data_IF_319093695125
#
_entry.id   IF_319093695125
#
_cell.length_a   1.000
_cell.length_b   1.000
_cell.length_c   1.000
_cell.angle_alpha   90.00
_cell.angle_beta   90.00
_cell.angle_gamma   90.00
#
_symmetry.space_group_name_H-M   'P 1'
#
loop_
_entity.id
_entity.type
_entity.pdbx_description
1 polymer ?
#
# COMPACT_ATOMS: atom_id res chain seq x y z
N UNK A 1 -44.39 -37.74 2.62
CA UNK A 1 -43.13 -36.99 2.19
C UNK A 1 -42.93 -35.35 2.70
N UNK A 2 -42.16 -35.18 4.27
CA UNK A 2 -42.42 -34.39 4.65
C UNK A 2 -40.76 -33.75 5.71
N UNK A 3 -39.89 -34.60 4.82
CA UNK A 3 -38.72 -34.43 5.78
C UNK A 3 -37.66 -33.43 5.14
N UNK A 4 -37.68 -32.89 4.25
CA UNK A 4 -36.69 -31.96 3.44
C UNK A 4 -36.94 -30.56 3.75
N UNK A 5 -37.79 -30.06 4.64
CA UNK A 5 -37.97 -28.59 5.17
C UNK A 5 -37.14 -27.79 6.12
N UNK A 6 -37.36 -29.24 7.09
CA UNK A 6 -36.31 -28.53 8.52
C UNK A 6 -34.72 -28.73 8.36
N UNK A 7 -34.37 -29.92 7.32
CA UNK A 7 -32.87 -29.66 6.94
C UNK A 7 -32.45 -28.36 6.23
N UNK A 8 -33.31 -27.89 5.50
CA UNK A 8 -33.30 -26.85 4.38
C UNK A 8 -33.00 -25.09 5.36
N UNK A 9 -33.90 -25.49 6.58
CA UNK A 9 -33.77 -24.56 7.20
C UNK A 9 -32.69 -24.30 8.15
N UNK A 10 -32.49 -25.62 8.52
CA UNK A 10 -31.33 -25.88 9.48
C UNK A 10 -29.84 -25.55 9.01
N UNK A 11 -29.41 -25.52 7.32
CA UNK A 11 -28.56 -25.20 6.49
C UNK A 11 -28.22 -24.00 6.72
N UNK A 12 -29.67 -23.22 6.19
CA UNK A 12 -29.06 -21.82 5.69
C UNK A 12 -29.25 -20.85 7.59
N UNK A 13 -29.40 -21.91 8.16
CA UNK A 13 -29.51 -20.69 9.62
C UNK A 13 -27.79 -21.35 10.17
N UNK A 14 -27.30 -22.36 9.82
CA UNK A 14 -25.78 -22.85 9.65
C UNK A 14 -24.88 -22.17 9.13
N UNK A 15 -25.18 -21.55 7.79
CA UNK A 15 -24.42 -20.70 7.17
C UNK A 15 -24.32 -19.37 7.57
N UNK A 16 -25.86 -18.78 7.99
CA UNK A 16 -25.61 -17.19 8.20
C UNK A 16 -24.82 -17.38 9.90
N UNK A 17 -25.33 -18.40 10.52
CA UNK A 17 -23.97 -18.29 11.70
C UNK A 17 -22.62 -18.44 11.93
N UNK A 18 -21.93 -18.93 10.68
CA UNK A 18 -20.88 -18.90 10.35
C UNK A 18 -20.18 -17.45 10.22
N UNK A 19 -21.15 -16.81 8.73
CA UNK A 19 -20.83 -16.03 8.39
C UNK A 19 -20.88 -15.00 9.27
N UNK A 20 -21.68 -15.14 10.30
CA UNK A 20 -21.69 -13.85 11.62
C UNK A 20 -20.56 -14.16 12.24
N UNK A 21 -20.14 -15.41 12.89
CA UNK A 21 -18.94 -15.76 13.87
C UNK A 21 -18.14 -15.23 13.02
N UNK A 22 -17.41 -15.09 11.93
CA UNK A 22 -16.39 -14.85 10.85
C UNK A 22 -16.55 -13.43 11.25
N UNK A 23 -17.19 -12.58 10.64
CA UNK A 23 -17.48 -10.65 11.16
C UNK A 23 -17.18 -10.11 12.55
N UNK A 24 -17.58 -11.28 13.32
CA UNK A 24 -17.56 -10.97 14.51
C UNK A 24 -16.15 -11.16 15.22
N UNK A 25 -15.62 -11.95 14.93
CA UNK A 25 -14.16 -12.04 15.70
C UNK A 25 -13.48 -11.33 14.98
N UNK A 26 -13.75 -10.98 13.59
CA UNK A 26 -12.71 -9.80 13.29
C UNK A 26 -13.21 -8.36 14.05
N UNK A 27 -14.02 -7.93 13.96
CA UNK A 27 -14.53 -7.18 14.93
C UNK A 27 -14.14 -6.74 16.30
N UNK A 28 -14.00 -7.81 16.84
CA UNK A 28 -13.57 -8.32 18.50
C UNK A 28 -11.75 -8.04 18.35
N UNK A 29 -11.25 -8.91 17.33
CA UNK A 29 -10.02 -8.00 17.32
C UNK A 29 -9.28 -6.85 16.59
N UNK A 30 -10.28 -6.57 15.84
CA UNK A 30 -10.13 -4.90 15.58
C UNK A 30 -9.73 -4.02 16.76
N UNK A 31 -11.15 -3.91 17.51
CA UNK A 31 -11.25 -3.65 19.01
C UNK A 31 -9.87 -3.99 19.79
N UNK A 32 -9.63 -5.15 19.94
CA UNK A 32 -8.51 -5.57 20.90
C UNK A 32 -7.23 -4.89 20.26
N UNK A 33 -6.70 -4.40 19.07
CA UNK A 33 -5.35 -4.08 18.45
C UNK A 33 -5.87 -2.60 18.63
N UNK A 34 -6.97 -2.05 18.55
CA UNK A 34 -7.13 -0.04 18.76
C UNK A 34 -7.12 -0.01 20.51
N UNK A 35 -7.54 -0.93 21.29
CA UNK A 35 -7.46 -1.10 22.90
C UNK A 35 -6.40 0.58 23.43
N UNK A 36 -5.35 0.23 23.16
CA UNK A 36 -4.32 1.26 23.88
C UNK A 36 -4.33 2.46 23.11
N UNK A 37 -5.19 2.58 22.41
CA UNK A 37 -4.76 3.75 21.68
C UNK A 37 -5.88 5.01 21.93
N UNK A 38 -6.17 6.21 21.67
CA UNK A 38 -6.86 6.98 22.35
C UNK A 38 -7.91 7.16 21.17
N UNK A 39 -7.88 6.55 19.86
CA UNK A 39 -8.86 6.49 18.79
C UNK A 39 -8.54 5.33 17.75
N UNK A 40 -9.03 5.13 16.97
CA UNK A 40 -11.02 5.17 17.14
C UNK A 40 -11.55 4.17 18.20
N UNK A 41 -12.73 5.39 18.61
CA UNK A 41 -13.53 4.44 19.51
C UNK A 41 -13.74 3.58 19.56
N UNK A 42 -14.74 2.43 20.27
CA UNK A 42 -15.04 1.18 19.63
C UNK A 42 -16.41 1.49 18.92
N UNK A 43 -16.97 2.31 19.32
CA UNK A 43 -18.61 2.89 18.91
C UNK A 43 -18.17 3.10 17.05
N UNK A 44 -17.06 3.72 16.94
CA UNK A 44 -16.94 4.05 15.48
C UNK A 44 -16.59 3.12 14.84
N UNK A 45 -15.84 2.36 15.41
CA UNK A 45 -15.43 0.99 14.88
C UNK A 45 -16.28 0.26 14.26
N UNK A 46 -17.75 -0.53 15.33
CA UNK A 46 -18.91 -0.83 15.59
C UNK A 46 -19.87 -0.23 14.28
N UNK A 47 -19.67 1.32 14.22
CA UNK A 47 -20.50 1.60 13.05
C UNK A 47 -19.97 1.39 11.52
N UNK A 48 -18.33 1.17 11.63
CA UNK A 48 -17.83 1.13 10.40
C UNK A 48 -18.30 0.00 9.79
N UNK A 49 -18.51 -1.47 10.73
CA UNK A 49 -18.54 -2.98 10.55
C UNK A 49 -19.85 -3.08 10.45
N UNK A 50 -20.85 -2.40 10.51
CA UNK A 50 -22.36 -2.08 10.27
C UNK A 50 -22.73 -1.45 9.07
N UNK A 51 -21.99 -0.55 8.26
CA UNK A 51 -22.38 0.45 6.87
C UNK A 51 -22.34 -0.44 5.88
N UNK A 52 -23.45 -0.08 5.62
CA UNK A 52 -23.85 -0.81 4.22
C UNK A 52 -22.63 -0.76 2.96
N UNK A 53 -22.05 -0.22 3.03
CA UNK A 53 -20.34 -0.15 2.26
C UNK A 53 -19.53 -0.97 2.49
N UNK A 54 -19.89 -1.39 3.88
CA UNK A 54 -18.62 -2.81 3.50
C UNK A 54 -18.94 -4.15 3.39
N UNK A 55 -18.03 -4.48 2.12
CA UNK A 55 -18.59 -5.79 1.26
C UNK A 55 -17.53 -6.64 1.40
N UNK A 56 -17.34 -8.19 1.27
CA UNK A 56 -16.77 -8.54 -0.07
C UNK A 56 -16.94 -8.17 -1.27
N UNK A 57 -15.29 -7.72 -1.92
CA UNK A 57 -15.35 -8.16 -3.43
C UNK A 57 -14.87 -8.93 -3.68
N UNK A 58 -15.82 -9.35 -4.76
CA UNK A 58 -14.92 -10.66 -5.61
C UNK A 58 -13.83 -10.26 -6.39
N UNK A 59 -13.70 -8.91 -6.64
CA UNK A 59 -12.80 -8.69 -8.04
C UNK A 59 -10.91 -8.51 -7.07
N UNK A 60 -11.07 -8.14 -5.96
CA UNK A 60 -9.84 -8.70 -4.78
C UNK A 60 -9.75 -10.23 -5.30
N UNK A 61 -10.53 -11.10 -4.97
CA UNK A 61 -10.16 -12.49 -4.84
C UNK A 61 -9.44 -12.81 -6.46
N UNK A 62 -10.37 -12.44 -7.48
CA UNK A 62 -10.00 -12.50 -8.73
C UNK A 62 -8.61 -12.16 -9.01
N UNK A 63 -8.42 -10.94 -8.30
CA UNK A 63 -6.67 -10.32 -8.65
C UNK A 63 -5.32 -11.20 -7.90
N UNK A 64 -6.23 -11.37 -6.36
CA UNK A 64 -5.17 -12.20 -6.09
C UNK A 64 -4.94 -14.33 -6.58
N UNK A 65 -6.07 -14.48 -7.78
CA UNK A 65 -5.89 -15.70 -8.11
C UNK A 65 -5.03 -15.24 -9.30
N UNK A 66 -5.33 -14.65 -9.98
CA UNK A 66 -4.39 -14.30 -10.97
C UNK A 66 -3.41 -12.95 -10.87
N UNK A 67 -2.55 -12.91 -9.97
CA UNK A 67 -1.80 -12.47 -9.97
C UNK A 67 -0.60 -12.57 -11.31
N UNK A 68 -0.53 -11.19 -11.72
CA UNK A 68 0.24 -11.43 -13.42
C UNK A 68 1.92 -11.46 -12.98
N UNK A 69 2.73 -11.30 -11.58
CA UNK A 69 3.57 -11.16 -11.30
C UNK A 69 4.02 -12.52 -10.72
N UNK A 70 3.02 -13.47 -10.44
CA UNK A 70 4.11 -15.08 -10.13
C UNK A 70 4.31 -15.88 -11.36
N UNK A 71 3.95 -15.36 -12.62
CA UNK A 71 4.76 -16.22 -13.43
C UNK A 71 5.90 -15.88 -14.55
N UNK A 72 5.39 -14.49 -14.52
CA UNK A 72 6.93 -13.75 -14.86
C UNK A 72 8.41 -13.76 -15.00
N UNK A 73 9.14 -14.09 -15.63
CA UNK A 73 10.55 -13.60 -15.80
C UNK A 73 11.14 -13.07 -15.02
N UNK A 74 11.78 -12.34 -14.81
CA UNK A 74 12.88 -10.54 -15.08
C UNK A 74 12.12 -10.20 -16.26
N UNK A 75 12.86 -10.42 -17.44
CA UNK A 75 12.08 -9.86 -18.74
C UNK A 75 10.85 -9.59 -18.67
N UNK A 76 10.40 -10.38 -18.34
CA UNK A 76 8.56 -10.05 -18.65
C UNK A 76 7.64 -8.96 -17.65
N UNK A 77 8.54 -9.24 -16.36
CA UNK A 77 8.31 -7.65 -15.41
C UNK A 77 8.42 -6.63 -15.47
N UNK A 78 9.81 -6.69 -16.68
CA UNK A 78 10.12 -5.47 -16.39
C UNK A 78 9.67 -5.25 -17.66
N UNK A 79 9.03 -5.12 -18.88
CA UNK A 79 8.04 -4.75 -19.75
C UNK A 79 7.25 -4.43 -19.45
N UNK A 80 6.63 -4.42 -17.67
CA UNK A 80 5.18 -3.34 -17.44
C UNK A 80 6.06 -2.44 -17.11
N UNK A 81 6.79 -1.84 -16.70
CA UNK A 81 7.75 -0.98 -15.59
C UNK A 81 8.37 -0.32 -16.66
N UNK A 82 9.01 -0.88 -17.40
CA UNK A 82 10.31 -0.30 -18.14
C UNK A 82 9.94 0.30 -19.72
N UNK A 83 9.16 1.16 -19.99
CA UNK A 83 8.89 1.83 -21.70
C UNK A 83 9.06 2.82 -21.41
N UNK A 84 8.96 4.12 -22.36
CA UNK A 84 9.36 5.16 -23.21
C UNK A 84 8.36 6.10 -22.10
N UNK A 85 7.24 5.64 -22.39
CA UNK A 85 6.47 6.84 -20.99
C UNK A 85 6.37 6.83 -19.73
N UNK A 86 6.77 5.65 -19.12
CA UNK A 86 7.46 5.71 -17.98
C UNK A 86 8.70 6.67 -17.63
N UNK A 87 9.82 6.33 -18.40
CA UNK A 87 10.68 7.20 -18.56
C UNK A 87 10.54 8.60 -18.53
N UNK A 88 10.21 8.84 -19.55
CA UNK A 88 9.38 10.62 -19.70
C UNK A 88 9.15 10.99 -19.17
N UNK A 89 8.09 10.29 -18.17
CA UNK A 89 7.36 10.55 -17.24
C UNK A 89 8.30 10.72 -16.17
N UNK A 90 8.97 10.18 -16.03
CA UNK A 90 10.12 10.25 -14.40
C UNK A 90 10.99 11.62 -14.66
N UNK A 91 11.38 11.75 -15.39
CA UNK A 91 11.75 12.79 -16.18
C UNK A 91 11.35 14.34 -15.83
N UNK A 92 10.28 13.84 -16.04
CA UNK A 92 8.92 15.31 -16.27
C UNK A 92 8.91 15.29 -15.22
N UNK A 93 8.41 14.44 -13.95
CA UNK A 93 7.84 14.58 -12.72
C UNK A 93 9.32 14.61 -11.77
N UNK A 94 10.39 14.63 -12.34
CA UNK A 94 11.76 14.81 -11.75
C UNK A 94 12.21 16.49 -11.96
N UNK A 95 12.09 17.16 -13.35
CA UNK A 95 12.12 18.19 -13.43
C UNK A 95 11.24 19.30 -12.98
N UNK A 96 9.69 18.81 -12.83
CA UNK A 96 8.63 19.06 -12.13
C UNK A 96 8.80 19.77 -10.22
N UNK A 97 9.35 18.79 -10.05
CA UNK A 97 9.86 18.64 -8.47
C UNK A 97 10.93 18.58 -8.06
N UNK A 98 11.85 19.20 -9.14
CA UNK A 98 12.96 19.15 -8.81
C UNK A 98 13.92 20.09 -7.48
N UNK A 99 13.04 20.65 -6.83
CA UNK A 99 13.20 21.75 -5.15
C UNK A 99 12.82 20.70 -4.34
N UNK A 100 11.72 20.08 -4.38
CA UNK A 100 11.46 18.96 -3.22
C UNK A 100 11.93 17.60 -3.34
N UNK A 101 12.39 17.71 -3.89
CA UNK A 101 13.16 15.82 -4.65
C UNK A 101 14.77 16.19 -4.24
N UNK A 102 15.43 17.38 -4.27
CA UNK A 102 16.79 17.30 -3.96
C UNK A 102 16.72 18.01 -2.22
N UNK A 103 15.64 18.32 -1.71
CA UNK A 103 15.65 18.89 -0.17
C UNK A 103 15.47 17.62 0.70
N UNK A 104 14.26 16.82 0.04
CA UNK A 104 14.11 15.41 0.69
C UNK A 104 15.33 14.59 0.62
N UNK A 105 16.29 14.30 -0.71
CA UNK A 105 17.59 13.63 -1.10
C UNK A 105 18.54 14.37 -0.55
N UNK A 106 19.12 15.02 -0.17
CA UNK A 106 19.82 15.93 0.91
C UNK A 106 19.60 15.82 2.35
N UNK A 107 18.02 16.17 2.78
CA UNK A 107 18.18 15.92 4.36
C UNK A 107 18.15 14.18 4.78
N UNK A 108 18.02 13.20 3.90
CA UNK A 108 17.60 12.12 4.09
C UNK A 108 19.28 11.19 3.42
N UNK A 109 20.03 11.93 2.78
CA UNK A 109 21.64 11.79 2.24
C UNK A 109 21.16 10.31 1.03
N UNK A 110 20.19 10.26 0.56
CA UNK A 110 19.58 9.40 -0.39
C UNK A 110 19.66 9.80 -1.66
N UNK A 111 19.79 8.58 -2.96
CA UNK A 111 19.86 9.06 -3.96
C UNK A 111 18.14 9.74 -4.50
N UNK A 112 18.12 10.81 -4.94
CA UNK A 112 17.16 11.38 -5.58
C UNK A 112 15.94 11.13 -6.63
N UNK A 113 16.61 10.13 -7.28
CA UNK A 113 15.97 9.41 -8.59
C UNK A 113 15.58 7.85 -8.16
N UNK A 114 15.96 7.65 -6.66
CA UNK A 114 15.42 6.28 -6.42
C UNK A 114 14.13 6.96 -6.10
N UNK A 115 13.74 7.99 -5.20
CA UNK A 115 12.52 8.43 -4.79
C UNK A 115 11.74 8.38 -5.99
N UNK A 116 12.52 8.88 -7.48
CA UNK A 116 11.26 9.36 -8.54
C UNK A 116 10.80 7.79 -9.34
N UNK A 117 11.64 6.95 -9.02
CA UNK A 117 11.44 5.64 -9.45
C UNK A 117 10.72 4.75 -8.71
N UNK A 118 10.36 4.78 -7.68
CA UNK A 118 9.87 3.83 -6.37
C UNK A 118 8.33 4.74 -7.12
N UNK A 119 8.00 6.21 -7.14
CA UNK A 119 6.99 6.52 -7.44
C UNK A 119 6.47 6.54 -8.86
N UNK A 120 7.41 6.15 -9.81
CA UNK A 120 7.49 5.75 -10.84
C UNK A 120 6.53 3.99 -11.41
N UNK A 121 7.20 3.08 -10.32
CA UNK A 121 6.24 2.13 -9.87
C UNK A 121 4.96 2.06 -9.78
N UNK A 122 4.91 2.69 -8.44
CA UNK A 122 3.99 2.55 -7.30
C UNK A 122 2.66 3.16 -8.29
N UNK A 123 2.98 4.36 -8.79
CA UNK A 123 1.78 4.53 -9.39
C UNK A 123 1.24 5.55 -10.43
N UNK A 124 2.71 5.05 -11.39
CA UNK A 124 3.41 5.83 -12.52
C UNK A 124 2.97 7.88 -12.01
N UNK A 125 3.73 8.22 -11.21
CA UNK A 125 3.83 9.78 -11.04
C UNK A 125 2.75 9.79 -10.58
N UNK A 126 1.65 9.31 -9.89
CA UNK A 126 0.64 9.66 -9.40
C UNK A 126 -1.19 9.53 -10.49
N UNK A 127 -0.46 9.12 -11.43
CA UNK A 127 -1.52 9.02 -12.80
C UNK A 127 -2.38 7.95 -12.72
N UNK A 128 -1.60 6.81 -11.98
CA UNK A 128 -2.75 5.52 -11.75
C UNK A 128 -2.47 4.96 -9.99
N UNK A 129 -3.53 5.63 -9.90
CA UNK A 129 -4.21 5.21 -8.32
C UNK A 129 -5.36 4.25 -8.37
N UNK A 130 -5.29 3.12 -7.83
CA UNK A 130 -5.72 2.11 -8.19
C UNK A 130 -7.01 2.34 -7.26
N UNK A 131 -8.57 2.00 -8.15
CA UNK A 131 -9.52 2.12 -7.88
C UNK A 131 -10.51 1.07 -6.96
N UNK A 132 -9.65 0.43 -6.22
CA UNK A 132 -10.37 -0.40 -5.07
C UNK A 132 -10.11 0.10 -3.75
N UNK A 133 -12.22 0.33 -3.10
CA UNK A 133 -11.86 0.71 -1.65
C UNK A 133 -10.86 -0.41 -0.69
N UNK A 134 -9.70 0.53 -0.22
CA UNK A 134 -8.91 -0.04 0.70
C UNK A 134 -9.73 -1.05 1.76
N UNK A 135 -10.83 -0.33 2.39
CA UNK A 135 -11.31 -1.35 3.19
C UNK A 135 -11.84 -2.38 3.46
N UNK A 136 -12.48 -2.49 1.83
CA UNK A 136 -13.20 -3.53 1.29
C UNK A 136 -12.54 -4.53 0.96
N UNK A 137 -10.75 -3.79 0.38
CA UNK A 137 -9.96 -4.99 -0.13
C UNK A 137 -9.54 -5.65 1.50
N UNK A 138 -9.36 -4.90 2.44
CA UNK A 138 -8.86 -5.43 3.31
C UNK A 138 -9.85 -6.61 4.10
N UNK A 139 -11.04 -6.28 4.69
CA UNK A 139 -12.29 -7.14 4.74
C UNK A 139 -12.49 -8.05 4.19
N UNK A 140 -12.37 -8.18 2.48
CA UNK A 140 -12.36 -9.16 1.81
C UNK A 140 -11.08 -10.52 1.93
N UNK A 141 -9.98 -9.93 2.17
CA UNK A 141 -8.80 -10.60 2.50
C UNK A 141 -9.31 -11.71 4.06
N UNK A 142 -9.69 -10.20 4.93
CA UNK A 142 -9.96 -10.98 6.04
C UNK A 142 -10.86 -12.19 6.50
N UNK A 143 -12.35 -12.23 5.34
CA UNK A 143 -13.16 -12.42 5.48
C UNK A 143 -12.98 -14.60 4.66
N UNK A 144 -12.24 -13.91 3.52
CA UNK A 144 -12.09 -14.90 2.35
C UNK A 144 -10.65 -15.65 1.99
N UNK A 145 -9.67 -15.00 2.95
CA UNK A 145 -8.48 -15.78 2.62
C UNK A 145 -7.94 -15.81 4.10
N UNK A 146 -7.95 -17.62 4.33
CA UNK A 146 -7.47 -17.64 6.03
C UNK A 146 -6.35 -17.12 5.98
N UNK A 147 -5.10 -17.28 5.48
CA UNK A 147 -3.64 -17.20 5.16
C UNK A 147 -3.58 -15.39 5.61
N UNK A 148 -4.25 -14.81 5.00
CA UNK A 148 -4.13 -13.61 5.41
C UNK A 148 -5.20 -12.91 6.35
N UNK A 149 -6.15 -13.56 6.72
CA UNK A 149 -6.97 -13.37 7.58
C UNK A 149 -6.52 -12.62 8.92
N UNK A 150 -5.71 -12.69 9.61
CA UNK A 150 -4.77 -12.42 11.10
C UNK A 150 -4.69 -10.99 10.58
N UNK A 151 -3.63 -11.30 9.37
CA UNK A 151 -2.84 -10.11 9.23
C UNK A 151 -3.92 -8.66 8.57
N UNK A 152 -4.80 -9.29 7.40
CA UNK A 152 -5.90 -8.08 7.21
C UNK A 152 -6.29 -7.91 8.53
N UNK A 153 -6.76 -7.95 9.22
CA UNK A 153 -7.71 -7.79 9.79
C UNK A 153 -6.76 -6.68 11.08
N UNK A 154 -5.53 -6.84 10.85
CA UNK A 154 -4.56 -6.03 11.96
C UNK A 154 -4.82 -4.43 10.65
N UNK A 155 -4.76 -4.32 9.62
CA UNK A 155 -4.12 -4.03 8.65
C UNK A 155 -5.84 -2.69 8.80
N UNK A 156 -7.18 -3.76 8.87
CA UNK A 156 -8.29 -2.44 9.26
C UNK A 156 -8.01 -1.92 10.43
N UNK A 157 -7.38 -2.38 11.49
CA UNK A 157 -7.65 -1.35 12.73
C UNK A 157 -6.87 -0.40 12.49
N UNK A 158 -5.75 -0.61 11.67
CA UNK A 158 -4.40 0.26 11.41
C UNK A 158 -5.31 1.72 10.50
N UNK A 159 -5.86 1.19 9.09
CA UNK A 159 -6.36 1.78 8.56
C UNK A 159 -7.94 3.15 9.59
N UNK A 160 -8.13 2.25 9.89
CA UNK A 160 -9.18 2.80 10.62
C UNK A 160 -8.81 3.85 12.09
N UNK A 161 -7.58 3.57 12.80
CA UNK A 161 -6.79 4.22 13.31
C UNK A 161 -6.21 5.84 11.95
N UNK A 162 -5.61 5.33 11.23
CA UNK A 162 -4.98 6.48 10.14
C UNK A 162 -6.69 7.33 9.93
N UNK A 163 -7.71 6.66 10.09
CA UNK A 163 -9.38 7.39 9.40
C UNK A 163 -9.54 8.29 10.40
N UNK A 164 -9.33 7.69 11.24
CA UNK A 164 -10.48 8.08 12.63
C UNK A 164 -9.30 9.48 13.39
N UNK A 165 -8.32 9.62 13.34
CA UNK A 165 -6.94 10.80 13.63
C UNK A 165 -7.02 11.84 12.32
N UNK A 166 -7.51 11.17 11.62
CA UNK A 166 -7.58 12.93 10.66
C UNK A 166 -8.62 12.61 9.68
N UNK A 167 -9.86 12.53 10.52
CA UNK A 167 -11.00 12.93 9.90
C UNK A 167 -11.44 12.06 8.64
N UNK A 168 -10.80 11.60 7.97
CA UNK A 168 -11.30 10.53 6.88
C UNK A 168 -12.38 9.42 6.75
N UNK A 169 -12.90 9.58 6.02
CA UNK A 169 -14.24 8.38 5.73
C UNK A 169 -13.07 7.12 5.27
N UNK A 170 -13.67 6.12 6.08
CA UNK A 170 -12.63 4.89 6.12
C UNK A 170 -12.75 4.70 4.58
N UNK A 171 -14.42 4.54 4.10
CA UNK A 171 -15.49 4.46 2.76
C UNK A 171 -14.20 4.83 1.39
N UNK A 172 -13.74 6.31 1.53
CA UNK A 172 -13.20 7.02 0.57
C UNK A 172 -11.91 6.76 0.25
N UNK A 173 -11.31 6.37 0.48
CA UNK A 173 -9.63 5.54 1.05
C UNK A 173 -9.55 4.69 -0.84
N UNK A 174 -9.79 5.02 -1.90
CA UNK A 174 -9.05 3.82 -2.56
C UNK A 174 -7.41 3.72 -2.82
N UNK A 175 -7.62 2.54 -3.35
CA UNK A 175 -6.07 2.17 -2.93
C UNK A 175 -5.84 0.69 -3.93
N UNK A 176 -4.72 -0.18 -3.81
CA UNK A 176 -4.76 -1.38 -4.38
C UNK A 176 -5.42 -2.35 -3.89
N UNK A 177 -6.07 -3.52 -4.12
CA UNK A 177 -6.32 -4.75 -4.15
C UNK A 177 -5.94 -5.30 -2.74
N UNK A 178 -4.75 -5.53 -2.49
CA UNK A 178 -4.17 -5.49 -1.51
C UNK A 178 -3.78 -4.94 -0.61
N UNK A 179 -4.43 -3.67 -0.59
CA UNK A 179 -4.45 -2.54 0.56
C UNK A 179 -3.31 -1.49 0.61
N UNK A 180 -2.89 -0.94 -0.05
CA UNK A 180 -1.76 -0.40 0.04
C UNK A 180 -3.01 0.64 -0.39
N UNK A 181 -2.20 2.14 0.24
CA UNK A 181 -2.62 3.51 -0.62
C UNK A 181 -2.11 4.84 -0.79
N UNK A 182 -2.14 5.60 -1.00
CA UNK A 182 -1.58 6.89 -1.62
C UNK A 182 -0.36 6.63 -2.78
N UNK A 183 0.07 7.51 -2.86
CA UNK A 183 1.38 7.86 -4.23
C UNK A 183 2.31 7.04 -3.60
N UNK A 184 2.53 6.90 -2.48
CA UNK A 184 3.79 6.00 -1.70
C UNK A 184 3.14 4.42 -2.15
N UNK A 185 1.89 4.19 -1.99
CA UNK A 185 1.69 2.72 -2.30
C UNK A 185 1.95 2.04 -0.66
N UNK A 186 1.48 2.42 0.05
CA UNK A 186 1.87 2.35 1.85
C UNK A 186 0.86 1.13 2.59
N UNK A 187 0.92 0.11 2.40
CA UNK A 187 -0.12 -0.58 3.55
C UNK A 187 -0.69 0.33 4.58
N UNK A 188 -1.50 -0.21 5.57
CA UNK A 188 -2.09 1.04 6.76
C UNK A 188 -0.78 1.24 7.89
N UNK A 189 -0.72 0.04 8.18
CA UNK A 189 0.66 -0.29 9.22
C UNK A 189 1.99 0.08 8.93
N UNK A 190 2.35 0.13 8.02
CA UNK A 190 3.21 1.24 6.99
C UNK A 190 3.34 2.58 7.27
N UNK A 191 1.95 2.65 7.09
CA UNK A 191 1.87 4.34 6.74
C UNK A 191 2.03 4.93 7.78
N UNK A 192 0.83 4.06 9.31
CA UNK A 192 1.31 5.07 10.31
C UNK A 192 2.58 5.28 11.28
N UNK A 193 3.42 3.86 10.89
CA UNK A 193 4.71 4.18 11.73
C UNK A 193 6.37 4.67 10.59
N UNK A 194 5.70 4.91 9.24
CA UNK A 194 6.33 4.98 8.29
C UNK A 194 6.06 6.67 7.60
N UNK A 195 5.38 7.19 7.62
CA UNK A 195 4.86 8.27 7.36
C UNK A 195 5.55 9.23 8.41
N UNK A 196 5.55 10.70 7.60
CA UNK A 196 6.10 11.83 7.82
C UNK A 196 5.24 13.01 7.74
N UNK A 197 4.50 14.14 8.46
CA UNK A 197 4.40 15.28 8.07
C UNK A 197 5.55 16.32 7.44
N UNK A 198 5.87 15.75 6.42
CA UNK A 198 7.46 17.08 5.65
C UNK A 198 7.04 17.79 5.18
N UNK A 199 6.03 18.53 5.03
CA UNK A 199 5.45 19.90 4.94
C UNK A 199 5.25 20.69 6.56
N UNK A 200 5.37 20.44 7.57
CA UNK A 200 4.84 20.53 8.88
C UNK A 200 3.11 21.29 8.60
N UNK A 201 2.49 20.82 8.24
CA UNK A 201 1.23 21.24 8.54
C UNK A 201 0.32 20.74 9.19
N UNK A 202 0.74 19.82 9.79
CA UNK A 202 0.18 19.04 11.27
C UNK A 202 -0.43 17.48 10.84
N UNK A 203 -0.33 17.27 9.56
CA UNK A 203 -1.34 15.81 9.04
C UNK A 203 0.04 15.00 8.11
N UNK A 204 -0.35 13.71 7.84
CA UNK A 204 0.46 12.98 7.15
C UNK A 204 -0.56 12.67 5.90
N UNK A 205 -0.38 13.39 4.51
CA UNK A 205 -1.08 13.29 3.49
C UNK A 205 -0.75 12.05 2.80
N UNK A 206 -1.16 11.29 2.00
CA UNK A 206 -0.99 9.81 1.46
C UNK A 206 -0.86 10.24 0.21
N UNK A 207 -1.33 11.82 0.08
CA UNK A 207 -2.04 12.43 -1.78
C UNK A 207 -1.10 13.63 -1.73
N UNK A 208 0.10 14.06 -0.47
CA UNK A 208 0.69 15.25 -0.65
C UNK A 208 1.67 15.02 -1.13
N UNK A 209 2.61 15.33 -2.38
CA UNK A 209 3.83 15.11 -2.66
C UNK A 209 5.13 15.01 -1.90
N UNK A 210 5.10 16.06 -1.16
CA UNK A 210 5.63 16.72 0.55
C UNK A 210 5.96 15.30 1.48
N UNK A 211 5.25 15.25 2.13
CA UNK A 211 4.56 14.43 2.38
C UNK A 211 4.89 12.50 2.45
N UNK A 212 4.67 12.72 1.15
CA UNK A 212 5.19 10.94 0.27
C UNK A 212 6.49 10.92 0.09
N UNK A 213 7.00 11.93 -0.54
CA UNK A 213 8.44 12.07 -0.58
C UNK A 213 9.54 11.83 0.58
N UNK A 214 8.91 12.93 1.80
CA UNK A 214 9.96 12.37 3.01
C UNK A 214 9.11 10.99 3.52
N UNK A 215 8.20 10.45 3.54
CA UNK A 215 7.73 9.10 3.63
C UNK A 215 8.21 7.93 3.44
N UNK A 216 8.40 7.93 1.92
CA UNK A 216 9.37 7.26 1.02
C UNK A 216 11.11 7.21 1.46
N UNK A 217 11.39 8.20 1.41
CA UNK A 217 12.64 8.69 2.32
C UNK A 217 13.24 7.70 3.37
N UNK A 218 12.27 8.41 4.25
CA UNK A 218 12.19 7.85 5.70
C UNK A 218 12.16 6.36 5.70
N UNK A 219 11.27 6.00 5.23
CA UNK A 219 10.97 4.37 5.16
C UNK A 219 12.29 3.78 4.93
N UNK A 220 12.76 3.88 3.31
CA UNK A 220 14.33 3.43 2.68
C UNK A 220 15.23 3.40 4.16
N UNK A 221 15.39 4.73 4.83
CA UNK A 221 16.74 4.91 5.95
C UNK A 221 16.31 4.00 6.95
N UNK A 222 14.64 3.84 7.04
CA UNK A 222 14.72 3.38 8.66
C UNK A 222 14.66 1.74 7.86
N UNK A 223 14.32 1.35 6.45
CA UNK A 223 15.20 -0.66 6.28
C UNK A 223 16.40 -0.77 6.29
N UNK A 224 17.50 0.41 6.26
CA UNK A 224 19.08 0.54 6.09
C UNK A 224 19.02 0.87 4.96
N UNK A 225 18.64 1.93 4.08
CA UNK A 225 18.98 2.45 2.85
C UNK A 225 20.74 3.15 3.66
N UNK A 226 21.85 2.87 2.62
CA UNK A 226 22.82 3.86 3.25
C UNK A 226 23.32 5.01 2.80
N UNK A 227 23.82 5.92 3.72
CA UNK A 227 23.71 7.46 3.65
C UNK A 227 24.84 7.47 2.38
N UNK A 228 24.62 8.54 1.24
CA UNK A 228 25.29 9.18 0.17
C UNK A 228 26.19 7.72 -0.43
N UNK A 229 25.53 6.80 -0.77
CA UNK A 229 26.01 5.47 -1.18
C UNK A 229 25.27 5.13 -2.55
N UNK A 230 25.75 5.35 -3.71
CA UNK A 230 25.15 5.28 -4.55
C UNK A 230 25.53 3.59 -5.46
N UNK A 231 26.10 3.06 -4.44
CA UNK A 231 26.17 1.14 -5.15
C UNK A 231 24.93 0.48 -5.16
N UNK A 232 24.50 -0.13 -6.52
CA UNK A 232 22.96 -0.21 -6.92
C UNK A 232 23.56 -1.83 -7.23
N UNK A 233 24.99 -2.23 -7.04
CA UNK A 233 25.05 -3.89 -7.38
C UNK A 233 23.97 -4.84 -6.98
N UNK A 234 22.94 -5.84 -7.33
CA UNK A 234 22.44 -6.38 -6.91
C UNK A 234 23.29 -7.12 -4.95
N UNK A 235 22.48 -6.94 -4.60
CA UNK A 235 22.80 -7.44 -2.89
C UNK A 235 23.54 -6.31 -2.08
N UNK A 236 23.45 -5.30 -2.66
CA UNK A 236 24.10 -4.26 -2.03
C UNK A 236 23.23 -3.74 -0.88
N UNK A 237 24.01 -2.97 -0.13
CA UNK A 237 23.08 -1.93 1.70
C UNK A 237 21.76 -1.37 0.58
N UNK A 238 21.84 -0.40 -0.69
CA UNK A 238 20.26 0.35 -1.26
C UNK A 238 19.87 -0.97 -1.71
N UNK A 239 20.02 -1.72 -3.03
CA UNK A 239 18.97 -3.06 -3.26
C UNK A 239 18.37 -3.14 -1.87
N UNK A 240 19.01 -3.98 -1.01
CA UNK A 240 18.50 -4.78 0.31
C UNK A 240 17.20 -3.38 0.61
N UNK A 241 17.78 -2.25 0.58
CA UNK A 241 16.62 -1.08 1.28
C UNK A 241 15.65 -1.24 0.49
N UNK A 242 15.79 -0.57 -0.83
CA UNK A 242 14.73 -0.53 -1.87
C UNK A 242 13.65 -2.05 -2.07
N UNK A 243 14.32 -3.29 -1.98
CA UNK A 243 13.68 -4.50 -1.64
C UNK A 243 12.56 -4.83 -0.65
N UNK A 244 13.07 -4.11 0.30
CA UNK A 244 11.86 -4.23 1.10
C UNK A 244 10.53 -3.74 1.60
N UNK A 245 10.63 -2.88 0.45
CA UNK A 245 9.50 -2.07 -0.09
C UNK A 245 8.13 -2.69 -0.58
N UNK A 246 8.65 -3.60 -1.61
CA UNK A 246 7.72 -5.05 -1.85
C UNK A 246 9.08 -6.05 -2.09
N UNK A 247 9.06 -6.58 -1.30
CA UNK A 247 9.32 -8.00 -0.75
C UNK A 247 9.81 -9.05 -2.10
N UNK A 248 10.22 -8.29 -2.98
CA UNK A 248 10.83 -9.32 -4.81
C UNK A 248 12.10 -8.71 -5.18
N UNK A 249 12.94 -9.64 -5.36
CA UNK A 249 14.38 -9.45 -6.09
C UNK A 249 13.90 -8.32 -7.74
N UNK A 250 12.60 -8.98 -7.95
CA UNK A 250 12.22 -8.20 -9.29
C UNK A 250 12.08 -6.71 -9.21
N UNK A 251 10.92 -6.48 -8.25
CA UNK A 251 11.07 -5.12 -7.71
C UNK A 251 12.28 -4.38 -7.72
N UNK A 252 13.26 -4.39 -6.50
CA UNK A 252 14.51 -4.23 -6.45
C UNK A 252 15.18 -4.12 -7.98
N UNK A 253 14.96 -4.39 -8.66
CA UNK A 253 15.98 -4.84 -10.12
C UNK A 253 15.31 -4.04 -11.14
N UNK A 254 13.52 -3.85 -10.90
CA UNK A 254 12.89 -2.59 -11.66
C UNK A 254 13.57 -1.57 -11.36
N UNK A 255 13.64 -1.03 -9.96
CA UNK A 255 13.51 0.00 -8.97
C UNK A 255 14.79 0.61 -9.83
N UNK A 256 15.91 -0.42 -9.84
CA UNK A 256 17.30 0.31 -10.23
C UNK A 256 17.53 0.85 -11.77
N UNK A 257 17.09 -0.42 -12.27
CA UNK A 257 17.02 -0.18 -13.86
C UNK A 257 16.47 1.11 -14.32
N UNK A 258 14.96 1.47 -13.82
CA UNK A 258 14.00 2.64 -13.96
C UNK A 258 14.97 3.92 -13.57
N UNK A 259 15.25 3.72 -12.43
CA UNK A 259 16.77 4.73 -11.28
C UNK A 259 17.50 5.11 -12.62
N UNK A 260 18.15 4.15 -13.16
CA UNK A 260 19.58 4.55 -14.18
C UNK A 260 18.99 5.11 -15.49
N UNK A 261 17.97 4.59 -15.94
CA UNK A 261 17.51 4.93 -17.18
C UNK A 261 16.95 6.62 -17.30
N UNK A 262 16.74 6.88 -16.28
CA UNK A 262 15.66 7.94 -15.91
C UNK A 262 17.25 9.31 -15.48
N UNK A 263 17.86 8.71 -15.08
CA UNK A 263 19.22 9.55 -14.73
C UNK A 263 19.86 9.85 -16.10
N UNK A 264 20.08 8.76 -16.84
CA UNK A 264 20.80 9.09 -18.00
C UNK A 264 20.20 10.13 -19.14
N UNK A 265 18.35 9.84 -18.56
CA UNK A 265 18.17 11.07 -19.79
C UNK A 265 17.64 12.53 -18.75
N UNK A 266 17.84 12.58 -17.80
CA UNK A 266 18.21 13.59 -17.18
C UNK A 266 19.28 14.15 -17.32
N UNK A 267 20.37 13.61 -17.62
CA UNK A 267 21.80 14.70 -17.97
C UNK A 267 22.11 14.53 -19.38
N UNK A 268 20.82 13.67 -20.17
CA UNK A 268 21.24 14.26 -21.46
C UNK A 268 20.33 15.26 -21.84
N UNK A 269 19.75 15.83 -21.33
CA UNK A 269 18.36 16.88 -21.26
C UNK A 269 18.48 18.37 -20.43
N UNK A 270 19.97 18.70 -19.63
CA UNK A 270 20.36 19.82 -18.87
C UNK A 270 21.68 20.13 -20.06
#
# INVERSE_FOLDING_TARGET
MKINLIVILSIIFYTTTLLGSDKEQIVKKVVSYTKERKTPSTEYILNTFEDKRLKVDEEVIARFNNKPEKIKTYEQYKKIFFNKQRIDGGVSFYKKNKTLIAKVAREFEIDPIVLVAIIGVETNYGSKVSEFSVINSLYTQAMKMPKRSSWATREIAELLIFCSENDIDPFSLEGSYAGAFGFGQFIPSSFNRLSIDYNNDGKKDPFSWEDVMGSVAFYLVENGYPKNDYNFTYKSKAWRAIRTYNRSDKYANIIIDLRNEIAKNIFLSD
#
